data_IF_460215579924
#
_entry.id   IF_460215579924
#
_cell.length_a   1.000
_cell.length_b   1.000
_cell.length_c   1.000
_cell.angle_alpha   90.00
_cell.angle_beta   90.00
_cell.angle_gamma   90.00
#
_symmetry.space_group_name_H-M   'P 1'
#
loop_
_entity.id
_entity.type
_entity.pdbx_description
1 polymer ?
#
# COMPACT_ATOMS: atom_id res chain seq x y z
N UNK A 1 5.86 -21.05 -3.48
CA UNK A 1 5.44 -21.15 -2.56
C UNK A 1 6.64 -20.84 -1.23
N UNK A 2 7.23 -20.97 -1.99
CA UNK A 2 9.31 -20.38 -1.40
C UNK A 2 8.88 -19.00 -1.66
N UNK A 3 8.76 -18.42 -2.91
CA UNK A 3 8.61 -17.69 -3.10
C UNK A 3 8.52 -16.07 -1.92
N UNK A 4 6.85 -17.14 -1.42
CA UNK A 4 6.33 -15.61 -0.65
C UNK A 4 7.53 -15.61 0.58
N UNK A 5 7.89 -16.65 1.40
CA UNK A 5 9.05 -16.50 2.21
C UNK A 5 9.75 -15.44 1.87
N UNK A 6 10.41 -14.84 0.89
CA UNK A 6 11.46 -14.12 0.21
C UNK A 6 10.49 -12.79 -0.23
N UNK A 7 9.16 -12.39 -0.52
CA UNK A 7 8.71 -11.58 -0.39
C UNK A 7 7.89 -10.77 0.72
N UNK A 8 9.02 -9.61 0.49
CA UNK A 8 8.94 -8.44 2.01
C UNK A 8 7.99 -7.30 1.14
N UNK A 9 6.41 -7.08 2.28
CA UNK A 9 6.17 -5.87 2.15
C UNK A 9 5.67 -4.64 2.78
N UNK A 10 5.56 -4.01 2.65
CA UNK A 10 5.95 -2.14 3.61
C UNK A 10 4.76 -1.98 3.13
N UNK A 11 3.85 -1.75 4.71
CA UNK A 11 2.71 -1.40 5.39
C UNK A 11 2.27 -0.47 5.69
N UNK A 12 2.15 0.92 5.26
CA UNK A 12 2.29 2.16 5.96
C UNK A 12 0.88 2.45 6.27
N UNK A 13 0.54 3.23 7.18
CA UNK A 13 -0.63 3.95 8.17
C UNK A 13 -0.48 3.96 9.36
N UNK A 14 -1.09 5.30 9.75
CA UNK A 14 -0.96 5.64 10.96
C UNK A 14 -1.79 5.40 12.39
N UNK A 15 -2.62 4.37 11.94
CA UNK A 15 -3.52 3.91 12.78
C UNK A 15 -2.64 2.70 13.23
N UNK A 16 -2.62 2.60 14.67
CA UNK A 16 -1.71 1.59 15.27
C UNK A 16 -2.51 0.52 15.01
N UNK A 17 -3.51 0.08 15.78
CA UNK A 17 -4.82 -1.11 15.54
C UNK A 17 -4.41 -2.06 14.26
N UNK A 18 -4.88 -0.81 13.05
CA UNK A 18 -5.17 -1.11 11.93
C UNK A 18 -3.33 -2.26 11.52
N UNK A 19 -2.43 -1.30 11.29
CA UNK A 19 -1.72 -1.73 11.39
C UNK A 19 -0.65 -3.58 12.16
N UNK A 20 -1.21 -3.34 13.07
CA UNK A 20 -0.78 -4.45 14.16
C UNK A 20 -2.19 -5.48 13.25
N UNK A 21 -2.93 -5.41 13.34
CA UNK A 21 -4.21 -6.45 12.57
C UNK A 21 -3.51 -6.73 11.02
N UNK A 22 -3.23 -6.01 10.43
CA UNK A 22 -3.32 -5.87 9.18
C UNK A 22 -1.52 -6.64 8.77
N UNK A 23 -0.61 -6.14 9.85
CA UNK A 23 0.47 -6.91 9.29
C UNK A 23 0.39 -8.72 9.89
N UNK A 24 -0.91 -8.96 11.13
CA UNK A 24 -0.70 -10.17 11.51
C UNK A 24 -1.22 -11.03 10.30
N UNK A 25 -2.44 -10.31 9.63
CA UNK A 25 -2.76 -11.24 8.46
C UNK A 25 -1.81 -11.27 7.37
N UNK A 26 -1.01 -10.69 6.85
CA UNK A 26 -0.11 -10.57 5.69
C UNK A 26 0.99 -11.78 6.48
N UNK A 27 1.39 -11.70 7.62
CA UNK A 27 2.54 -12.78 7.62
C UNK A 27 2.06 -14.09 7.69
N UNK A 28 0.85 -14.11 8.14
CA UNK A 28 -0.37 -15.57 8.07
C UNK A 28 0.01 -16.12 6.78
N UNK A 29 0.01 -14.88 5.62
CA UNK A 29 0.20 -15.31 4.44
C UNK A 29 1.82 -15.69 3.71
N UNK A 30 2.90 -15.98 4.82
CA UNK A 30 4.14 -15.80 4.45
C UNK A 30 4.76 -15.15 3.87
N UNK A 31 4.31 -13.97 3.74
CA UNK A 31 5.26 -12.95 3.51
C UNK A 31 5.97 -11.81 5.13
N UNK A 32 7.03 -11.55 4.84
CA UNK A 32 7.68 -10.54 5.98
C UNK A 32 7.21 -9.39 5.50
N UNK A 33 6.56 -8.43 6.47
CA UNK A 33 5.82 -7.29 6.86
C UNK A 33 7.21 -6.22 7.45
N UNK A 34 7.46 -5.05 6.99
CA UNK A 34 7.44 -4.02 7.52
C UNK A 34 6.74 -2.60 7.45
N UNK A 35 6.89 -1.97 8.91
CA UNK A 35 5.74 -1.37 9.02
C UNK A 35 6.37 0.15 8.62
N UNK A 36 5.33 1.24 8.56
CA UNK A 36 5.76 2.39 8.90
C UNK A 36 4.32 3.15 9.39
N UNK A 37 4.10 4.26 10.38
CA UNK A 37 3.35 5.07 10.48
C UNK A 37 3.62 6.54 10.26
N UNK A 38 4.03 6.64 9.45
CA UNK A 38 3.99 8.04 8.59
C UNK A 38 4.82 8.48 7.61
N UNK A 39 3.83 8.79 6.51
CA UNK A 39 4.78 9.48 5.09
C UNK A 39 6.49 9.29 5.35
N UNK A 40 6.55 10.22 6.38
CA UNK A 40 8.02 10.40 6.71
C UNK A 40 9.23 9.80 7.04
N UNK A 41 8.14 8.36 7.43
CA UNK A 41 8.96 7.32 7.92
C UNK A 41 9.14 6.13 7.15
N UNK A 42 8.28 6.26 6.44
CA UNK A 42 8.00 5.50 4.93
C UNK A 42 9.16 5.88 4.10
N UNK A 43 9.37 7.11 3.58
CA UNK A 43 10.15 7.85 2.99
C UNK A 43 11.93 7.51 3.24
N UNK A 44 11.96 7.14 4.84
CA UNK A 44 13.02 7.01 5.41
C UNK A 44 13.25 5.59 5.08
N UNK A 45 12.71 4.61 5.25
CA UNK A 45 12.50 3.08 5.20
C UNK A 45 13.39 2.74 3.45
N UNK A 46 12.88 3.94 2.41
CA UNK A 46 12.51 3.73 1.27
C UNK A 46 14.20 4.16 0.90
N UNK A 47 15.00 4.66 1.73
CA UNK A 47 16.07 5.00 0.89
C UNK A 47 16.96 3.95 1.09
N UNK A 48 16.85 2.82 1.84
CA UNK A 48 17.35 1.67 2.31
C UNK A 48 16.43 0.37 2.13
N UNK A 49 15.74 0.32 1.81
CA UNK A 49 14.37 -0.95 1.48
C UNK A 49 13.75 -0.54 0.04
N UNK A 50 13.99 -1.64 -0.53
CA UNK A 50 13.32 -2.15 -1.40
C UNK A 50 12.22 -2.85 -1.11
N UNK A 51 10.78 -2.92 -0.92
CA UNK A 51 9.87 -3.71 -1.00
C UNK A 51 9.26 -4.42 -2.22
N UNK A 52 8.97 -5.27 -2.10
CA UNK A 52 8.28 -6.23 -3.32
C UNK A 52 6.86 -5.53 -3.03
N UNK A 53 5.89 -4.91 -2.21
CA UNK A 53 4.73 -4.37 -2.72
C UNK A 53 4.60 -3.74 -1.75
N UNK A 54 3.93 -2.60 -1.42
CA UNK A 54 3.54 -1.57 -0.88
C UNK A 54 1.67 -1.32 -0.34
N UNK A 55 1.67 -1.29 0.73
CA UNK A 55 0.24 -0.95 0.94
C UNK A 55 0.48 0.11 1.67
N UNK A 56 -0.34 1.12 1.21
CA UNK A 56 -0.52 2.90 1.95
C UNK A 56 -1.66 3.38 2.17
N UNK A 57 -1.78 4.03 3.52
CA UNK A 57 -2.90 4.74 3.93
C UNK A 57 -2.83 5.84 3.00
N UNK A 58 -4.04 6.58 2.46
CA UNK A 58 -4.25 7.20 1.69
C UNK A 58 -3.95 8.81 2.43
N UNK A 59 -4.63 8.83 3.76
CA UNK A 59 -4.56 10.24 4.88
C UNK A 59 -3.59 9.74 6.06
N UNK A 60 -2.34 10.31 5.90
CA UNK A 60 -2.09 10.13 7.39
C UNK A 60 -1.63 12.08 7.42
N UNK A 61 -0.34 12.66 7.65
CA UNK A 61 -0.18 13.58 8.06
C UNK A 61 -0.74 14.88 6.27
N UNK A 62 -0.85 14.49 5.39
CA UNK A 62 -1.83 14.97 4.97
C UNK A 62 -2.57 14.04 4.43
N UNK A 63 -3.86 15.30 3.34
CA UNK A 63 -4.81 14.30 3.28
C UNK A 63 -4.18 13.38 1.84
N UNK A 64 -3.19 13.95 1.33
CA UNK A 64 -2.63 13.27 0.18
C UNK A 64 -1.26 12.54 0.03
N UNK A 65 -1.27 11.91 1.43
CA UNK A 65 0.23 11.43 1.68
C UNK A 65 0.14 9.62 1.05
N UNK A 66 -0.85 9.40 1.15
CA UNK A 66 -0.71 8.04 0.45
C UNK A 66 -0.09 8.11 -1.34
N UNK A 67 -1.19 9.20 -1.91
CA UNK A 67 -0.68 9.37 -3.60
C UNK A 67 1.09 9.90 -3.55
N UNK A 68 1.22 11.17 -2.33
CA UNK A 68 2.93 11.27 -2.52
C UNK A 68 3.85 10.05 -2.40
N UNK A 69 3.66 9.65 -1.71
CA UNK A 69 3.90 8.49 -0.98
C UNK A 69 4.55 7.23 -2.43
N UNK A 70 2.90 6.98 -2.83
CA UNK A 70 3.14 6.21 -3.88
C UNK A 70 4.24 6.78 -5.06
N UNK A 71 3.48 8.09 -5.40
CA UNK A 71 4.48 8.83 -6.54
C UNK A 71 6.21 8.72 -6.38
N UNK A 72 6.65 9.03 -5.12
CA UNK A 72 8.16 8.68 -4.18
C UNK A 72 8.82 7.67 -4.64
N UNK A 73 7.99 6.81 -4.65
CA UNK A 73 8.28 4.84 -4.31
C UNK A 73 8.28 4.29 -5.32
N UNK A 74 7.46 4.93 -6.92
CA UNK A 74 7.38 4.73 -8.11
C UNK A 74 8.22 5.34 -8.67
N UNK A 75 8.85 6.42 -8.58
CA UNK A 75 9.88 7.36 -8.94
C UNK A 75 11.14 6.45 -8.40
N UNK A 76 11.23 5.93 -7.48
CA UNK A 76 12.52 5.02 -7.06
C UNK A 76 12.91 3.49 -7.56
N UNK A 77 11.48 2.91 -7.58
CA UNK A 77 11.56 1.46 -7.63
C UNK A 77 9.90 1.60 -8.84
N UNK A 78 9.68 1.74 -9.89
CA UNK A 78 8.70 1.67 -10.75
C UNK A 78 7.92 0.27 -10.86
N UNK A 79 9.24 -0.46 -10.41
CA UNK A 79 8.04 -1.79 -10.73
C UNK A 79 7.53 -2.60 -9.49
N UNK A 80 8.09 -1.66 -8.52
CA UNK A 80 6.98 -1.92 -7.34
C UNK A 80 5.03 -2.05 -7.09
N UNK A 81 4.54 -2.56 -7.21
CA UNK A 81 3.50 -2.29 -7.50
C UNK A 81 3.00 -2.12 -5.46
N UNK A 82 1.85 -1.04 -6.24
CA UNK A 82 1.28 -0.73 -4.67
C UNK A 82 -0.15 0.19 -4.40
N UNK A 83 -0.51 -0.43 -3.57
CA UNK A 83 -2.30 -0.55 -3.13
C UNK A 83 -2.62 0.48 -2.44
N UNK A 84 -3.07 1.00 -2.38
CA UNK A 84 -3.55 2.69 -1.31
C UNK A 84 -5.08 2.02 -1.02
N UNK A 85 -4.93 1.73 0.60
CA UNK A 85 -5.88 1.52 1.42
C UNK A 85 -6.64 2.83 2.19
N UNK A 86 -8.22 3.00 2.12
CA UNK A 86 -8.61 3.71 2.50
C UNK A 86 -9.83 3.68 3.36
N UNK A 87 -10.15 4.07 4.49
CA UNK A 87 -11.57 3.70 5.16
C UNK A 87 -12.45 4.23 4.35
N UNK A 88 -12.77 5.27 3.27
CA UNK A 88 -13.66 5.83 3.06
C UNK A 88 -13.86 5.44 1.37
N UNK A 89 -13.34 4.42 0.90
CA UNK A 89 -13.01 4.43 -0.60
C UNK A 89 -14.93 4.24 -1.21
N UNK A 90 -15.39 3.56 -0.65
CA UNK A 90 -16.96 3.18 -0.81
C UNK A 90 -17.57 4.70 -0.91
N UNK A 91 -17.05 5.61 -0.13
CA UNK A 91 -18.02 7.24 -0.41
C UNK A 91 -17.49 8.24 -1.44
N UNK A 92 -16.24 8.17 -1.18
CA UNK A 92 -15.40 9.30 -2.07
C UNK A 92 -14.64 9.03 -3.08
N UNK A 93 -14.49 7.47 -3.86
CA UNK A 93 -13.95 7.07 -4.89
C UNK A 93 -13.64 8.02 -5.75
N UNK A 94 -14.54 8.59 -5.67
CA UNK A 94 -14.23 9.74 -7.23
C UNK A 94 -14.30 10.94 -6.93
N UNK A 95 -14.04 11.49 -5.24
CA UNK A 95 -13.72 12.79 -5.16
C UNK A 95 -11.81 12.63 -4.93
N UNK A 96 -11.66 11.35 -5.18
CA UNK A 96 -10.10 11.59 -4.79
C UNK A 96 -9.32 11.79 -6.28
N UNK A 97 -9.90 12.68 -7.25
CA UNK A 97 -9.22 12.96 -8.46
C UNK A 97 -9.13 11.53 -9.37
N UNK A 98 -9.43 10.59 -9.26
CA UNK A 98 -9.24 9.60 -10.09
C UNK A 98 -10.54 9.63 -11.25
N UNK A 99 -11.47 10.47 -11.38
CA UNK A 99 -12.25 10.50 -12.28
C UNK A 99 -11.97 11.23 -13.83
N UNK A 100 -10.62 11.49 -13.80
CA UNK A 100 -9.99 12.11 -15.24
C UNK A 100 -8.62 11.29 -15.50
N UNK A 101 -8.40 10.94 -16.85
CA UNK A 101 -7.30 10.36 -16.96
C UNK A 101 -5.96 11.03 -16.53
N UNK A 102 -6.13 12.79 -16.48
CA UNK A 102 -5.17 13.18 -16.05
C UNK A 102 -4.35 13.21 -14.50
N UNK A 103 -5.68 12.77 -13.90
CA UNK A 103 -5.52 12.69 -12.55
C UNK A 103 -4.92 11.44 -12.43
N UNK A 104 -5.37 10.33 -13.30
CA UNK A 104 -4.81 9.19 -12.94
C UNK A 104 -3.52 8.63 -13.27
N UNK A 105 -3.03 9.31 -14.38
CA UNK A 105 -1.65 9.84 -14.50
C UNK A 105 -0.90 9.88 -13.92
N UNK A 106 -1.13 11.20 -12.47
CA UNK A 106 -0.37 11.57 -11.56
C UNK A 106 -0.52 10.59 -10.53
N UNK A 107 -1.34 9.71 -10.29
CA UNK A 107 -1.59 8.92 -9.95
C UNK A 107 -1.06 7.63 -9.51
N UNK A 108 -0.17 6.81 -9.03
CA UNK A 108 0.69 6.37 -8.94
C UNK A 108 0.29 4.79 -8.20
N UNK A 109 -0.65 4.49 -8.22
CA UNK A 109 -1.27 3.63 -7.62
C UNK A 109 -1.91 1.98 -8.62
N UNK A 110 -1.28 0.69 -8.22
CA UNK A 110 -1.83 -0.09 -9.01
C UNK A 110 -3.05 -0.72 -8.12
N UNK A 111 -3.58 -0.02 -7.10
CA UNK A 111 -4.86 -0.90 -6.54
C UNK A 111 -5.21 0.13 -5.72
N UNK A 112 -6.53 0.55 -5.60
CA UNK A 112 -7.55 0.83 -4.61
C UNK A 112 -7.83 0.18 -3.55
N UNK A 113 -7.99 -0.48 -2.30
CA UNK A 113 -8.39 -1.33 -1.58
C UNK A 113 -9.57 -0.20 -0.33
N UNK A 114 -10.83 -0.79 -0.01
CA UNK A 114 -11.02 -0.30 1.03
C UNK A 114 -10.75 -1.01 2.66
N UNK A 115 -10.20 0.04 3.44
CA UNK A 115 -9.62 -0.79 4.63
C UNK A 115 -10.31 -2.24 5.64
N UNK A 116 -11.31 -2.29 5.04
CA UNK A 116 -12.43 -3.16 5.78
C UNK A 116 -12.57 -4.53 4.68
N UNK A 117 -11.34 -4.23 3.43
CA UNK A 117 -11.89 -5.64 2.99
C UNK A 117 -11.41 -6.91 3.74
N UNK A 118 -11.63 -7.88 3.39
CA UNK A 118 -11.45 -9.41 3.96
C UNK A 118 -10.16 -9.66 3.76
N UNK A 119 -9.63 -10.30 4.69
CA UNK A 119 -8.42 -10.32 4.75
C UNK A 119 -7.94 -11.65 3.44
N UNK A 120 -8.59 -12.91 3.14
CA UNK A 120 -8.59 -13.83 2.18
C UNK A 120 -8.67 -12.70 1.07
N UNK A 121 -9.68 -11.65 0.27
CA UNK A 121 -9.27 -10.70 -0.85
C UNK A 121 -8.58 -10.19 -0.42
N UNK A 122 -7.50 -9.42 0.30
CA UNK A 122 -6.16 -8.69 0.42
C UNK A 122 -5.09 -10.11 0.02
N UNK A 123 -5.60 -11.20 0.32
CA UNK A 123 -4.40 -11.98 0.22
C UNK A 123 -4.64 -11.95 -1.56
N UNK A 124 -5.66 -12.19 -2.20
CA UNK A 124 -5.47 -12.65 -3.45
C UNK A 124 -5.24 -11.48 -4.47
N UNK A 125 -5.18 -10.12 -3.86
CA UNK A 125 -5.02 -9.00 -4.51
C UNK A 125 -3.73 -8.60 -4.68
N UNK A 126 -2.89 -9.15 -3.43
CA UNK A 126 -1.50 -9.61 -2.97
C UNK A 126 -0.68 -10.29 -4.12
N UNK A 127 -1.16 -11.63 -4.10
CA UNK A 127 -1.15 -12.54 -5.19
C UNK A 127 -0.51 -12.36 -6.34
N UNK A 128 -1.86 -11.58 -6.95
CA UNK A 128 -1.99 -11.09 -8.26
C UNK A 128 -1.13 -10.18 -8.49
N UNK A 129 -0.98 -9.13 -7.71
CA UNK A 129 0.26 -7.92 -8.19
C UNK A 129 1.43 -8.58 -8.21
N UNK A 130 1.39 -9.70 -7.41
CA UNK A 130 3.07 -9.75 -7.08
C UNK A 130 3.48 -11.18 -8.34
N UNK A 131 2.08 -11.44 -8.96
CA UNK A 131 2.47 -12.47 -9.69
C UNK A 131 2.85 -13.93 -9.29
N UNK A 132 2.41 -14.43 -8.35
CA UNK A 132 3.24 -15.63 -7.66
C UNK A 132 1.87 -16.55 -7.28
#
# INVERSE_FOLDING_TARGET
MIDKINKTILLVDDDEDYLFQTRLNIEQFGFKVITAESQAEAEKLLDSLKPDLAILDLMMENEDSGFILAFKLKRKYPDVPVIIATAVAAETGMSFGVSSEEDRKWIKADLYIEKGIRADQLYKEIIKLLKI
#
